data_IF_032128788826
#
_entry.id   IF_032128788826
#
_cell.length_a   1.000
_cell.length_b   1.000
_cell.length_c   1.000
_cell.angle_alpha   90.00
_cell.angle_beta   90.00
_cell.angle_gamma   90.00
#
_symmetry.space_group_name_H-M   'P 1'
#
loop_
_entity.id
_entity.type
_entity.pdbx_description
1 polymer ?
#
# COMPACT_ATOMS: atom_id res chain seq x y z
N UNK A 1 -6.88 -15.22 -13.40
CA UNK A 1 -5.98 -15.50 -14.44
C UNK A 1 -5.26 -13.82 -14.30
N UNK A 2 -4.26 -14.00 -14.60
CA UNK A 2 -3.54 -12.73 -15.17
C UNK A 2 -2.45 -11.91 -16.18
N UNK A 3 -3.37 -13.16 -17.08
CA UNK A 3 -3.29 -12.68 -17.94
C UNK A 3 -4.66 -11.79 -18.63
N UNK A 4 -4.60 -10.70 -19.72
CA UNK A 4 -5.48 -10.20 -19.94
C UNK A 4 -6.92 -11.03 -20.42
N UNK A 5 -8.18 -11.39 -20.31
CA UNK A 5 -8.78 -11.74 -20.81
C UNK A 5 -8.91 -11.80 -22.22
N UNK A 6 -8.75 -10.40 -22.86
CA UNK A 6 -8.96 -9.95 -24.01
C UNK A 6 -7.76 -9.79 -24.46
N UNK A 7 -6.76 -10.92 -24.14
CA UNK A 7 -5.38 -10.60 -25.11
C UNK A 7 -5.94 -12.01 -26.09
N UNK A 8 -4.57 -11.58 -27.31
CA UNK A 8 -5.05 -12.40 -28.24
C UNK A 8 -4.46 -14.09 -28.10
N UNK A 9 -4.40 -14.82 -28.93
CA UNK A 9 -4.20 -16.67 -28.49
C UNK A 9 -2.10 -16.66 -28.41
N UNK A 10 -1.66 -15.32 -29.48
CA UNK A 10 -0.86 -15.35 -29.88
C UNK A 10 0.34 -14.52 -28.71
N UNK A 11 -0.02 -13.40 -28.09
CA UNK A 11 -0.23 -12.63 -26.96
C UNK A 11 0.13 -13.84 -25.53
N UNK A 12 -0.85 -14.79 -25.64
CA UNK A 12 -0.86 -15.45 -24.28
C UNK A 12 0.12 -16.64 -24.91
N UNK A 13 0.72 -16.99 -25.89
CA UNK A 13 1.40 -18.20 -26.19
C UNK A 13 3.22 -17.34 -25.67
N UNK A 14 2.91 -16.18 -25.84
CA UNK A 14 4.20 -15.48 -25.91
C UNK A 14 4.81 -15.01 -24.68
N UNK A 15 3.85 -14.69 -23.56
CA UNK A 15 3.94 -14.46 -22.53
C UNK A 15 4.31 -15.76 -21.76
N UNK A 16 3.87 -16.51 -22.02
CA UNK A 16 3.79 -18.65 -21.44
C UNK A 16 5.36 -18.88 -22.09
N UNK A 17 6.11 -18.38 -22.95
CA UNK A 17 7.22 -18.94 -23.13
C UNK A 17 8.53 -18.17 -22.24
N UNK A 18 8.04 -16.78 -22.19
CA UNK A 18 8.64 -15.70 -21.34
C UNK A 18 9.24 -16.25 -20.24
N UNK A 19 7.35 -16.45 -19.58
CA UNK A 19 7.39 -16.86 -18.03
C UNK A 19 8.24 -18.51 -17.74
N UNK A 20 8.06 -19.31 -18.68
CA UNK A 20 9.30 -20.50 -18.58
C UNK A 20 10.03 -20.19 -18.52
N UNK A 21 10.74 -19.46 -19.53
CA UNK A 21 12.64 -19.19 -19.38
C UNK A 21 13.01 -18.28 -18.73
N UNK A 22 11.83 -17.67 -17.86
CA UNK A 22 12.28 -16.95 -16.15
C UNK A 22 12.45 -17.56 -15.21
N UNK A 23 11.46 -18.57 -15.42
CA UNK A 23 11.65 -19.46 -14.09
C UNK A 23 12.71 -20.55 -14.13
N UNK A 24 13.18 -20.84 -15.66
CA UNK A 24 14.19 -22.08 -15.63
C UNK A 24 15.53 -21.10 -15.04
N UNK A 25 15.54 -19.48 -15.67
CA UNK A 25 16.71 -18.97 -14.96
C UNK A 25 16.47 -18.88 -13.64
N UNK A 26 16.00 -18.75 -13.39
CA UNK A 26 15.56 -18.61 -11.30
C UNK A 26 16.07 -19.86 -10.82
N UNK A 27 15.47 -20.92 -11.50
CA UNK A 27 15.77 -22.58 -11.07
C UNK A 27 17.55 -22.71 -11.01
N UNK A 28 18.17 -22.44 -12.01
CA UNK A 28 18.92 -22.26 -12.17
C UNK A 28 20.16 -21.64 -11.22
N UNK A 29 19.98 -20.55 -11.11
CA UNK A 29 20.53 -19.59 -10.27
C UNK A 29 19.92 -19.54 -8.66
N UNK A 30 19.54 -21.09 -8.34
CA UNK A 30 19.16 -21.03 -7.18
C UNK A 30 17.77 -20.53 -6.30
N UNK A 31 17.22 -19.50 -7.43
CA UNK A 31 16.63 -18.37 -6.85
C UNK A 31 15.08 -18.97 -6.07
N UNK A 32 14.97 -19.86 -6.80
CA UNK A 32 13.51 -20.89 -6.50
C UNK A 32 13.54 -21.28 -5.05
N UNK A 33 14.90 -21.85 -4.77
CA UNK A 33 14.94 -22.59 -3.22
C UNK A 33 14.48 -24.02 -3.69
N UNK A 34 13.68 -24.49 -2.91
CA UNK A 34 13.07 -26.13 -3.14
C UNK A 34 11.94 -25.74 -4.12
N UNK A 35 11.48 -25.10 -4.19
CA UNK A 35 10.40 -25.19 -5.20
C UNK A 35 10.41 -25.18 -6.94
N UNK A 36 10.14 -26.48 -7.51
CA UNK A 36 9.73 -26.67 -8.59
C UNK A 36 9.38 -25.60 -9.49
N UNK A 37 9.57 -25.40 -11.19
CA UNK A 37 9.51 -24.64 -11.98
C UNK A 37 7.63 -24.74 -12.63
N UNK A 38 6.87 -25.75 -11.83
CA UNK A 38 5.77 -26.02 -12.11
C UNK A 38 5.07 -25.44 -10.72
N UNK A 39 5.34 -25.79 -9.60
CA UNK A 39 4.65 -24.90 -8.54
C UNK A 39 4.85 -23.28 -8.28
N UNK A 40 6.52 -22.57 -9.05
CA UNK A 40 6.10 -21.28 -9.18
C UNK A 40 5.59 -20.73 -10.32
N UNK A 41 5.50 -21.51 -11.14
CA UNK A 41 4.53 -21.18 -12.66
C UNK A 41 2.91 -21.11 -12.04
N UNK A 42 2.43 -21.89 -10.80
CA UNK A 42 1.04 -22.12 -10.11
C UNK A 42 0.75 -21.28 -9.20
N UNK A 43 2.21 -20.97 -8.69
CA UNK A 43 1.77 -19.62 -7.63
C UNK A 43 1.96 -18.13 -8.93
N UNK A 44 2.77 -17.84 -9.87
CA UNK A 44 2.97 -16.77 -10.66
C UNK A 44 0.97 -16.48 -11.02
N UNK A 45 0.59 -17.17 -11.32
CA UNK A 45 -0.69 -17.81 -12.07
C UNK A 45 -2.00 -17.80 -11.33
N UNK A 46 -1.81 -18.16 -10.32
CA UNK A 46 -2.65 -17.86 -8.84
C UNK A 46 -3.71 -19.43 -8.78
N UNK A 47 -3.02 -19.94 -9.73
CA UNK A 47 -3.74 -21.79 -9.90
C UNK A 47 -3.53 -22.49 -9.00
N UNK A 48 -2.45 -22.68 -7.88
CA UNK A 48 -2.17 -22.98 -6.65
C UNK A 48 -2.83 -23.00 -5.75
N UNK A 49 -3.14 -21.38 -5.62
CA UNK A 49 -4.26 -21.12 -5.11
C UNK A 49 -5.58 -21.08 -4.75
N UNK A 50 -6.01 -21.78 -6.72
CA UNK A 50 -7.34 -22.16 -6.92
C UNK A 50 -7.15 -23.74 -6.47
N UNK A 51 -6.03 -24.24 -6.43
CA UNK A 51 -5.93 -26.16 -6.30
C UNK A 51 -6.60 -26.07 -5.05
N UNK A 52 -5.68 -24.90 -3.90
CA UNK A 52 -5.83 -24.97 -2.38
C UNK A 52 -6.56 -24.84 -1.79
N UNK A 53 -7.54 -24.13 -2.69
CA UNK A 53 -8.83 -23.50 -2.37
C UNK A 53 -9.56 -24.39 -1.05
N UNK A 54 -9.81 -25.84 -0.70
CA UNK A 54 -9.63 -26.39 -0.14
C UNK A 54 -8.98 -27.13 1.05
N UNK A 55 -8.13 -25.91 0.79
CA UNK A 55 -7.05 -26.42 2.18
C UNK A 55 -7.14 -25.96 3.36
N UNK A 56 -7.00 -26.35 4.48
CA UNK A 56 -7.25 -26.13 5.68
C UNK A 56 -6.23 -24.83 5.99
N UNK A 57 -5.81 -24.40 5.59
CA UNK A 57 -4.87 -22.87 5.54
C UNK A 57 -5.86 -21.96 4.99
N UNK A 58 -6.48 -22.20 3.49
CA UNK A 58 -7.04 -21.44 2.94
C UNK A 58 -8.80 -21.44 3.69
N UNK A 59 -9.90 -22.27 4.37
CA UNK A 59 -10.46 -22.15 5.00
C UNK A 59 -10.26 -21.91 6.61
N UNK A 60 -8.91 -21.56 6.80
CA UNK A 60 -8.92 -20.40 8.04
C UNK A 60 -8.65 -19.58 7.56
N UNK A 61 -8.23 -18.63 6.94
CA UNK A 61 -7.90 -17.87 6.23
C UNK A 61 -9.77 -16.91 5.61
N UNK A 62 -10.36 -17.86 5.08
CA UNK A 62 -11.54 -17.33 4.83
C UNK A 62 -12.54 -17.25 5.83
N UNK A 63 -12.02 -18.09 7.12
CA UNK A 63 -12.96 -18.17 8.31
C UNK A 63 -12.54 -16.90 9.32
N UNK A 64 -11.69 -16.25 9.05
CA UNK A 64 -10.67 -15.45 9.71
C UNK A 64 -11.62 -13.91 9.12
N UNK A 65 -11.68 -13.98 7.28
CA UNK A 65 -12.42 -13.31 6.57
C UNK A 65 -13.67 -13.02 6.77
N UNK A 66 -14.46 -14.42 7.12
CA UNK A 66 -15.76 -13.62 7.77
C UNK A 66 -15.97 -13.22 9.14
N UNK A 67 -14.93 -13.81 9.90
CA UNK A 67 -15.20 -13.10 11.60
C UNK A 67 -14.83 -11.66 11.42
N UNK A 68 -13.57 -11.51 10.73
CA UNK A 68 -13.80 -9.78 10.28
C UNK A 68 -14.68 -9.13 9.79
N UNK A 69 -15.65 -9.46 8.21
CA UNK A 69 -16.65 -8.76 7.98
C UNK A 69 -17.50 -9.09 8.72
N UNK A 70 -18.05 -9.85 9.48
CA UNK A 70 -18.97 -9.67 10.77
C UNK A 70 -18.68 -8.74 11.50
N UNK A 71 -17.92 -7.82 11.58
CA UNK A 71 -17.42 -7.40 12.47
C UNK A 71 -17.47 -5.38 11.42
N UNK A 72 -17.77 -5.77 10.13
CA UNK A 72 -17.95 -4.57 9.36
C UNK A 72 -16.73 -4.29 8.55
N UNK A 73 -15.77 -4.95 9.01
CA UNK A 73 -14.53 -4.86 7.78
C UNK A 73 -14.47 -5.78 6.76
N UNK A 74 -13.90 -5.07 5.43
CA UNK A 74 -13.72 -5.71 4.87
C UNK A 74 -12.19 -6.14 4.22
N UNK A 75 -12.03 -7.59 4.11
CA UNK A 75 -10.59 -7.94 3.85
C UNK A 75 -10.10 -8.55 2.81
N UNK A 76 -8.83 -7.98 1.67
CA UNK A 76 -8.41 -8.53 1.12
C UNK A 76 -6.57 -9.11 0.96
N UNK A 77 -6.50 -10.57 0.25
CA UNK A 77 -5.29 -10.91 0.49
C UNK A 77 -4.36 -10.78 -0.80
N UNK A 78 -3.10 -10.55 -0.47
CA UNK A 78 -1.68 -10.85 -1.72
C UNK A 78 -2.82 -10.01 -2.86
N UNK A 79 -3.18 -8.56 -2.77
CA UNK A 79 -4.23 -7.41 -3.18
C UNK A 79 -2.98 -6.35 -3.45
N UNK A 80 -3.42 -5.87 -5.25
CA UNK A 80 -3.28 -4.35 -5.21
C UNK A 80 -3.73 -3.62 -4.46
N UNK A 81 -3.66 -2.43 -3.78
CA UNK A 81 -4.32 -1.97 -2.77
C UNK A 81 -3.58 -0.16 -3.55
N UNK A 82 -5.01 0.23 -3.57
CA UNK A 82 -4.96 1.89 -4.24
C UNK A 82 -6.13 2.70 -2.77
N UNK A 83 -5.81 3.68 -2.56
CA UNK A 83 -6.17 4.72 -2.08
C UNK A 83 -6.22 5.95 -2.21
N UNK A 84 -7.29 6.64 -2.33
CA UNK A 84 -7.66 8.20 -2.82
C UNK A 84 -8.43 8.95 -1.16
N UNK A 85 -7.43 9.81 -0.62
CA UNK A 85 -8.12 10.53 0.70
C UNK A 85 -6.97 11.67 1.23
N UNK A 86 -7.06 12.02 2.16
CA UNK A 86 -5.88 12.73 2.83
C UNK A 86 -5.31 11.36 3.68
N UNK A 87 -4.43 11.12 2.90
CA UNK A 87 -3.50 10.18 4.12
C UNK A 87 -2.92 10.12 4.88
N UNK A 88 -2.88 9.75 6.21
CA UNK A 88 -1.43 10.29 7.47
C UNK A 88 -1.31 8.55 7.51
N UNK A 89 -0.28 8.70 6.91
CA UNK A 89 0.74 7.78 7.41
C UNK A 89 1.67 7.52 8.29
N UNK A 90 1.76 6.53 9.48
CA UNK A 90 2.45 6.79 10.28
C UNK A 90 3.67 5.59 9.77
N UNK A 91 4.70 6.07 9.49
CA UNK A 91 5.99 5.19 9.29
C UNK A 91 7.25 5.51 10.37
N UNK A 92 7.85 4.46 10.54
CA UNK A 92 9.21 4.53 11.82
C UNK A 92 10.06 5.95 11.13
N UNK A 93 10.26 5.64 10.05
CA UNK A 93 11.51 6.36 8.96
C UNK A 93 10.98 7.88 9.33
N UNK A 94 9.85 7.69 8.90
CA UNK A 94 9.80 9.30 8.71
C UNK A 94 9.24 9.95 9.98
N UNK A 95 9.32 9.42 11.11
CA UNK A 95 9.38 9.93 12.33
C UNK A 95 10.43 11.31 12.67
N UNK A 96 11.70 11.28 12.09
CA UNK A 96 12.66 12.60 12.61
C UNK A 96 11.98 13.54 11.37
N UNK A 97 11.41 13.30 10.17
CA UNK A 97 10.98 14.16 9.74
C UNK A 97 9.52 14.94 10.28
N UNK A 98 8.85 14.03 10.72
CA UNK A 98 7.40 14.87 11.92
C UNK A 98 7.80 15.50 13.05
N UNK A 99 8.90 15.38 13.78
CA UNK A 99 9.61 15.68 14.24
C UNK A 99 10.41 16.99 14.04
N UNK A 100 10.94 16.82 13.35
CA UNK A 100 11.52 18.01 12.58
C UNK A 100 10.13 19.49 11.72
N UNK A 101 8.90 18.74 11.39
CA UNK A 101 7.70 19.84 10.96
C UNK A 101 7.51 19.99 12.51
N UNK A 102 6.71 19.69 12.98
CA UNK A 102 6.48 19.51 15.08
C UNK A 102 7.04 20.44 15.66
N UNK A 103 8.72 20.43 15.72
CA UNK A 103 9.44 21.45 16.44
C UNK A 103 9.65 22.67 15.41
N UNK A 104 9.89 22.90 14.24
CA UNK A 104 9.98 24.16 13.41
C UNK A 104 8.50 24.90 13.44
N UNK A 105 7.27 24.35 13.79
CA UNK A 105 6.10 24.54 13.34
C UNK A 105 6.01 25.88 15.11
N UNK A 106 6.41 25.01 16.37
CA UNK A 106 5.60 25.21 17.26
C UNK A 106 7.26 26.46 17.64
N UNK A 107 8.19 26.32 17.09
CA UNK A 107 9.18 27.68 17.57
C UNK A 107 8.41 29.03 16.44
N UNK A 108 8.08 28.67 15.42
CA UNK A 108 7.58 29.85 14.73
C UNK A 108 6.70 30.22 15.36
N UNK A 109 5.87 29.51 16.13
CA UNK A 109 4.37 30.27 16.75
C UNK A 109 5.12 30.75 18.28
N UNK A 110 6.43 30.28 18.65
CA UNK A 110 6.86 30.76 20.09
C UNK A 110 7.22 32.19 19.54
N UNK A 111 8.40 32.23 18.24
CA UNK A 111 8.64 33.51 17.88
C UNK A 111 8.14 34.38 16.68
N UNK A 112 7.17 34.26 16.62
CA UNK A 112 6.77 35.25 15.60
C UNK A 112 6.61 36.46 16.27
N UNK A 113 6.08 36.68 17.73
CA UNK A 113 5.23 37.67 18.13
C UNK A 113 6.20 38.15 18.81
N UNK A 114 7.17 37.25 19.49
CA UNK A 114 8.52 38.21 20.24
C UNK A 114 9.80 38.44 19.50
N UNK A 115 10.03 37.89 18.06
CA UNK A 115 11.38 38.25 17.50
C UNK A 115 10.79 38.65 16.65
N UNK A 116 10.66 40.12 16.25
CA UNK A 116 10.03 40.64 14.88
C UNK A 116 11.20 40.73 13.13
N UNK A 117 12.23 39.90 13.95
CA UNK A 117 12.93 39.71 12.74
C UNK A 117 12.95 38.99 11.65
N UNK A 118 12.50 39.48 10.48
CA UNK A 118 12.28 38.88 9.19
C UNK A 118 13.18 38.13 8.54
N UNK A 119 14.64 37.86 8.83
CA UNK A 119 15.59 37.01 8.46
C UNK A 119 15.13 35.77 9.27
N UNK A 120 14.64 35.63 11.12
CA UNK A 120 14.08 34.50 11.56
C UNK A 120 13.23 34.15 11.22
N UNK A 121 11.87 34.82 10.71
CA UNK A 121 10.45 34.40 10.32
C UNK A 121 11.14 33.63 8.61
N UNK A 122 11.72 33.55 8.06
CA UNK A 122 12.47 33.13 6.68
C UNK A 122 13.51 31.89 7.01
N UNK A 123 14.03 32.00 7.98
CA UNK A 123 15.00 30.60 8.19
C UNK A 123 13.67 29.42 8.69
N UNK A 124 12.82 29.86 9.34
CA UNK A 124 11.74 28.94 9.85
C UNK A 124 10.83 28.62 8.92
N UNK A 125 10.68 29.54 8.55
CA UNK A 125 9.72 29.12 7.26
C UNK A 125 10.66 27.99 6.06
N UNK A 126 11.63 28.74 5.60
CA UNK A 126 12.17 27.61 4.93
C UNK A 126 12.94 26.72 5.34
N UNK A 127 12.95 26.39 7.14
CA UNK A 127 13.03 24.81 7.74
C UNK A 127 12.18 24.21 7.35
N UNK A 128 10.77 24.77 7.63
CA UNK A 128 9.34 23.93 7.41
C UNK A 128 9.60 23.35 6.53
N UNK A 129 9.32 24.32 5.50
CA UNK A 129 9.21 23.77 3.98
C UNK A 129 10.08 23.06 3.55
N UNK A 130 11.29 22.82 4.35
CA UNK A 130 12.36 21.55 3.82
C UNK A 130 12.08 20.16 4.53
N UNK A 131 11.67 20.33 5.61
CA UNK A 131 11.52 19.23 6.30
C UNK A 131 10.26 18.45 5.49
N UNK A 132 8.97 19.59 5.38
CA UNK A 132 7.64 18.74 4.43
C UNK A 132 8.27 18.50 2.90
N UNK A 133 9.13 19.08 2.48
CA UNK A 133 9.44 18.69 1.18
C UNK A 133 10.04 17.29 1.61
N UNK A 134 11.09 17.10 2.12
CA UNK A 134 12.01 16.08 2.40
C UNK A 134 10.87 14.95 2.64
N UNK A 135 10.15 15.14 3.75
CA UNK A 135 8.80 14.54 4.17
C UNK A 135 8.06 13.67 2.97
N UNK A 136 7.75 14.42 1.82
CA UNK A 136 7.09 14.24 0.78
C UNK A 136 8.19 13.44 -0.56
N UNK A 137 9.31 14.08 -0.42
CA UNK A 137 9.99 13.10 -1.84
C UNK A 137 10.17 11.38 -1.26
N UNK A 138 10.66 11.45 0.04
CA UNK A 138 10.50 10.39 0.69
C UNK A 138 9.34 9.33 0.46
N UNK A 139 8.09 9.85 0.23
CA UNK A 139 7.04 9.13 0.06
C UNK A 139 6.46 8.38 -1.41
N UNK A 140 7.32 9.39 -2.18
CA UNK A 140 7.32 8.89 -3.31
C UNK A 140 8.37 7.46 -3.72
N UNK A 141 9.10 7.36 -2.90
CA UNK A 141 10.36 6.11 -3.15
C UNK A 141 9.42 4.92 -2.84
N UNK A 142 9.09 3.98 -3.63
CA UNK A 142 8.51 2.54 -3.12
C UNK A 142 9.14 2.28 -1.86
N UNK A 143 8.69 1.98 -0.99
CA UNK A 143 8.95 1.54 0.45
C UNK A 143 7.61 0.42 0.75
N UNK A 144 8.89 -0.54 1.22
CA UNK A 144 8.36 -1.97 2.12
C UNK A 144 7.88 -1.65 3.90
N UNK A 145 6.40 -1.84 4.50
CA UNK A 145 6.14 -1.73 5.74
C UNK A 145 5.86 -3.05 6.02
N UNK A 146 6.26 -3.29 7.63
CA UNK A 146 5.78 -4.43 8.12
C UNK A 146 3.98 -4.37 8.64
N UNK A 147 3.87 -3.50 9.08
CA UNK A 147 2.30 -2.66 9.36
C UNK A 147 2.20 -1.85 8.81
N UNK A 148 1.17 -1.53 8.45
CA UNK A 148 0.61 0.29 8.13
C UNK A 148 -1.24 0.32 8.53
N UNK A 149 -1.15 1.80 9.06
CA UNK A 149 -1.86 2.27 9.16
C UNK A 149 -2.32 3.32 8.67
N UNK A 150 -3.34 3.50 7.94
CA UNK A 150 -4.11 4.30 7.20
C UNK A 150 -5.52 5.02 7.30
N UNK A 151 -5.49 6.30 7.73
CA UNK A 151 -6.40 7.23 8.03
C UNK A 151 -6.94 7.79 7.06
N UNK A 152 -8.15 7.70 5.92
CA UNK A 152 -8.15 8.35 4.83
C UNK A 152 -9.43 9.09 4.76
N UNK A 153 -9.09 10.28 5.23
CA UNK A 153 -10.02 11.79 5.95
C UNK A 153 -10.62 12.16 4.35
N UNK A 154 -12.19 12.30 4.40
CA UNK A 154 -12.56 13.35 3.50
C UNK A 154 -12.56 14.54 3.52
N UNK A 155 -12.17 15.30 5.22
CA UNK A 155 -12.27 16.36 5.50
C UNK A 155 -11.28 17.52 4.96
N UNK A 156 -10.35 16.66 4.89
CA UNK A 156 -9.11 17.40 4.39
C UNK A 156 -8.32 16.68 2.56
N UNK A 157 -9.22 16.86 1.60
CA UNK A 157 -9.33 16.12 0.69
C UNK A 157 -9.88 16.74 -0.46
N UNK A 158 -9.15 17.18 -1.37
CA UNK A 158 -9.94 18.34 -2.24
C UNK A 158 -11.14 18.06 -2.90
N UNK A 159 -11.30 16.45 -3.43
CA UNK A 159 -12.12 16.55 -3.90
C UNK A 159 -13.87 16.24 -3.22
N UNK A 160 -13.49 15.80 -1.78
CA UNK A 160 -14.64 15.46 -0.80
C UNK A 160 -14.39 14.10 -0.91
N UNK A 161 -14.29 13.35 -2.07
CA UNK A 161 -14.28 11.81 -2.46
C UNK A 161 -12.91 10.85 -1.51
N UNK A 162 -13.23 9.91 -0.75
CA UNK A 162 -12.43 9.22 -0.32
C UNK A 162 -12.97 7.64 -1.06
N UNK A 163 -11.68 7.17 -1.06
CA UNK A 163 -11.59 5.85 -1.87
C UNK A 163 -10.76 4.67 -1.69
N UNK A 164 -11.14 3.43 -0.82
CA UNK A 164 -9.99 1.91 -0.79
C UNK A 164 -10.30 1.57 -1.99
N UNK A 165 -9.80 0.75 -2.82
CA UNK A 165 -9.48 0.13 -3.34
C UNK A 165 -8.90 -0.95 -3.44
N UNK A 166 -9.22 -2.70 -3.29
CA UNK A 166 -8.14 -3.40 -3.17
C UNK A 166 -9.06 -4.73 -4.72
N UNK A 167 -7.59 -5.00 -5.01
CA UNK A 167 -7.88 -6.25 -6.10
C UNK A 167 -7.22 -7.48 -5.29
N UNK A 168 -7.29 -8.45 -5.13
CA UNK A 168 -6.24 -9.62 -4.56
C UNK A 168 -7.41 -11.07 -4.48
N UNK A 169 -7.26 -12.11 -3.59
CA UNK A 169 -7.11 -13.71 -4.13
C UNK A 169 -9.38 -13.52 -3.12
N UNK A 170 -9.46 -12.70 -2.38
CA UNK A 170 -10.76 -12.74 -1.79
C UNK A 170 -11.30 -11.45 -2.98
N UNK A 171 -11.04 -11.30 -3.87
CA UNK A 171 -11.85 -10.69 -5.04
C UNK A 171 -11.34 -8.91 -5.17
N UNK A 172 -12.36 -8.12 -5.93
CA UNK A 172 -12.59 -6.56 -5.72
C UNK A 172 -13.11 -6.54 -4.56
N UNK A 173 -12.57 -5.71 -4.00
CA UNK A 173 -13.40 -4.44 -2.98
C UNK A 173 -13.29 -3.33 -3.09
N UNK A 174 -13.83 -2.48 -2.75
CA UNK A 174 -14.17 -1.04 -3.25
C UNK A 174 -15.29 -0.50 -1.46
N UNK A 175 -14.55 0.74 -0.99
CA UNK A 175 -15.21 1.23 -0.24
C UNK A 175 -14.91 2.80 -0.65
N UNK A 176 -16.60 3.97 -0.31
CA UNK A 176 -15.99 4.89 -1.04
C UNK A 176 -17.30 6.05 -0.48
N UNK A 177 -16.57 7.01 0.16
CA UNK A 177 -17.03 7.77 1.18
C UNK A 177 -17.09 7.91 2.74
N UNK A 178 -17.35 8.79 3.11
CA UNK A 178 -17.34 9.15 4.98
C UNK A 178 -15.19 8.99 4.44
N UNK A 179 -15.32 8.13 6.38
CA UNK A 179 -13.57 8.17 6.53
C UNK A 179 -13.26 6.93 6.44
N UNK A 180 -12.21 6.24 6.04
CA UNK A 180 -12.17 5.26 5.87
C UNK A 180 -10.35 4.43 7.05
N UNK A 181 -10.95 3.65 7.69
CA UNK A 181 -9.74 3.11 8.52
C UNK A 181 -9.33 1.76 7.48
N UNK A 182 -7.95 1.67 7.54
CA UNK A 182 -7.55 0.58 6.65
C UNK A 182 -6.45 0.14 7.67
N UNK A 183 -5.76 -1.18 7.21
CA UNK A 183 -4.84 -1.79 7.83
C UNK A 183 -4.34 -2.82 7.20
N UNK A 184 -2.91 -2.62 7.08
CA UNK A 184 -2.17 -3.53 5.69
C UNK A 184 -0.98 -4.35 6.34
N UNK A 185 -0.41 -5.53 6.17
CA UNK A 185 0.85 -5.95 6.80
C UNK A 185 1.41 -6.45 5.31
N UNK A 186 2.43 -5.51 5.29
CA UNK A 186 3.83 -5.96 4.20
C UNK A 186 3.21 -4.86 2.53
N UNK A 187 2.89 -4.00 3.10
CA UNK A 187 2.56 -3.43 2.23
C UNK A 187 3.78 -1.96 1.52
N UNK A 188 4.14 -2.59 0.20
CA UNK A 188 5.09 -2.07 -0.90
C UNK A 188 4.50 -1.18 -1.75
N UNK A 189 4.83 -0.11 -1.88
CA UNK A 189 4.10 1.28 -2.77
C UNK A 189 4.77 2.21 -2.43
N UNK A 190 4.16 3.35 -3.41
CA UNK A 190 4.27 4.26 -3.36
C UNK A 190 3.26 5.49 -2.20
N UNK A 191 3.51 6.33 -1.56
CA UNK A 191 2.45 7.21 -1.38
C UNK A 191 2.83 8.86 -1.35
N UNK A 192 1.32 9.17 -1.76
CA UNK A 192 1.80 10.56 -1.66
C UNK A 192 0.27 11.34 -0.60
N UNK A 193 0.26 12.52 -0.71
CA UNK A 193 -0.36 13.33 0.70
C UNK A 193 -1.65 12.81 -0.04
N UNK A 194 -2.12 12.91 -1.25
CA UNK A 194 -3.77 12.32 -1.52
C UNK A 194 -3.85 11.18 -1.98
N UNK A 195 -2.89 10.17 -2.31
CA UNK A 195 -3.21 8.81 -2.91
C UNK A 195 -1.93 7.73 -2.23
N UNK A 196 -2.60 6.70 -2.13
CA UNK A 196 -1.28 5.67 -1.88
C UNK A 196 -1.44 4.37 -2.89
N UNK A 197 -0.49 3.65 -3.78
CA UNK A 197 -1.06 3.04 -4.60
C UNK A 197 0.41 1.80 -4.27
N UNK A 198 -0.05 0.38 -4.19
CA UNK A 198 1.32 -0.72 -3.95
C UNK A 198 0.45 -1.64 -4.43
N UNK A 199 1.11 -2.64 -3.08
CA UNK A 199 1.06 -4.30 -3.18
C UNK A 199 0.71 -4.56 -1.77
N UNK A 200 -0.35 -4.81 -0.96
CA UNK A 200 0.09 -5.59 0.19
C UNK A 200 -0.35 -7.17 0.37
N UNK A 201 0.24 -7.88 1.18
CA UNK A 201 0.10 -9.18 1.56
C UNK A 201 -1.18 -9.15 1.64
N UNK A 202 -1.77 -8.20 3.00
CA UNK A 202 -3.16 -8.48 3.23
C UNK A 202 -3.52 -6.90 4.12
N UNK A 203 -4.29 -6.98 3.58
CA UNK A 203 -5.57 -5.66 4.19
C UNK A 203 -7.11 -6.01 4.76
N UNK A 204 -7.06 -5.46 6.16
CA UNK A 204 -8.07 -5.14 6.37
C UNK A 204 -9.18 -3.48 6.25
N UNK A 205 -10.03 -3.37 5.65
CA UNK A 205 -10.68 -1.63 5.71
C UNK A 205 -11.91 -1.50 6.31
N UNK A 206 -12.34 -0.65 6.59
CA UNK A 206 -14.20 -0.26 6.86
C UNK A 206 -14.12 1.00 6.96
N UNK A 207 -15.33 1.35 6.12
CA UNK A 207 -15.93 2.47 6.30
C UNK A 207 -16.26 3.02 7.75
N UNK A 208 -16.08 4.48 8.44
CA UNK A 208 -16.67 4.79 9.35
C UNK A 208 -18.06 5.60 9.04
#
# INVERSE_FOLDING_TARGET
MLVNPHATFREKLRANVIMDSFLSKMKGYGLLGNLTIKEARELITGRYLMKQRNSLEMQKMAMMASLLSQNGWQVNAMCYFNAKGAIFDMFPWKVPLAIGVVLTSMLTMLLWNVYPSALLHLILTVSFYFFVAGWFLLDTIPHTTTIGRWDIDQDYYPSGVVSVYTLGLLGKKNITGGSIDAWTIGFTGVVAPFIAIGFCPFVAMKGQ
#
